data_IF_282068795810
#
_entry.id   IF_282068795810
#
_cell.length_a   1.000
_cell.length_b   1.000
_cell.length_c   1.000
_cell.angle_alpha   90.00
_cell.angle_beta   90.00
_cell.angle_gamma   90.00
#
_symmetry.space_group_name_H-M   'P 1'
#
loop_
_entity.id
_entity.type
_entity.pdbx_description
1 polymer ?
#
# COMPACT_ATOMS: atom_id res chain seq x y z
N UNK A 1 -6.14 -19.60 -1.61
CA UNK A 1 -5.63 -18.96 -2.19
C UNK A 1 -4.43 -19.66 -3.54
N UNK A 2 -4.63 -19.32 -4.53
CA UNK A 2 -3.78 -19.76 -5.98
C UNK A 2 -2.57 -18.83 -5.55
N UNK A 3 -0.90 -19.43 -5.96
CA UNK A 3 -0.07 -18.59 -6.05
C UNK A 3 -0.30 -17.90 -7.45
N UNK A 4 -0.19 -16.37 -7.22
CA UNK A 4 -0.49 -15.79 -8.55
C UNK A 4 0.66 -15.56 -9.06
N UNK A 5 2.34 -15.16 -8.44
CA UNK A 5 3.50 -15.03 -8.75
C UNK A 5 4.23 -15.23 -7.70
N UNK A 6 5.48 -15.52 -7.79
CA UNK A 6 6.82 -15.68 -7.37
C UNK A 6 8.02 -15.10 -8.66
N UNK A 7 8.92 -14.54 -7.07
CA UNK A 7 10.52 -13.93 -7.78
C UNK A 7 11.53 -14.05 -7.05
N UNK A 8 12.73 -14.69 -7.73
CA UNK A 8 13.75 -14.37 -6.42
C UNK A 8 14.62 -13.08 -6.37
N UNK A 9 15.16 -12.94 -5.41
CA UNK A 9 16.20 -11.77 -5.36
C UNK A 9 17.35 -12.29 -4.57
N UNK A 10 18.47 -11.60 -4.83
CA UNK A 10 19.63 -11.57 -4.12
C UNK A 10 20.21 -10.40 -3.28
N UNK A 11 20.19 -10.35 -2.04
CA UNK A 11 20.13 -9.50 -0.97
C UNK A 11 21.53 -9.89 0.04
N UNK A 12 22.04 -8.19 0.28
CA UNK A 12 23.28 -8.30 1.01
C UNK A 12 23.11 -9.58 2.60
N UNK A 13 23.93 -10.29 3.00
CA UNK A 13 23.57 -10.74 4.36
C UNK A 13 23.04 -9.59 5.08
N UNK A 14 22.07 -10.19 5.70
CA UNK A 14 21.31 -9.60 6.61
C UNK A 14 20.35 -10.21 7.24
N UNK A 15 19.59 -10.24 8.44
CA UNK A 15 18.41 -10.79 9.01
C UNK A 15 17.17 -10.65 7.95
N UNK A 16 17.07 -12.01 7.39
CA UNK A 16 15.62 -11.99 6.20
C UNK A 16 14.62 -11.63 7.20
N UNK A 17 13.68 -11.93 8.30
CA UNK A 17 12.98 -11.59 8.95
C UNK A 17 12.78 -9.99 9.26
N UNK A 18 13.86 -9.28 9.91
CA UNK A 18 13.74 -8.08 10.01
C UNK A 18 13.53 -6.93 8.04
N UNK A 19 14.25 -7.74 7.06
CA UNK A 19 13.65 -7.36 5.32
C UNK A 19 12.73 -7.59 5.15
N UNK A 20 12.03 -8.27 5.59
CA UNK A 20 10.49 -8.87 5.20
C UNK A 20 9.53 -8.48 5.45
N UNK A 21 9.48 -7.95 7.18
CA UNK A 21 8.79 -6.78 8.29
C UNK A 21 8.93 -5.74 7.58
N UNK A 22 10.23 -4.63 7.32
CA UNK A 22 10.48 -3.82 5.89
C UNK A 22 9.64 -3.50 5.17
N UNK A 23 9.87 -4.76 4.16
CA UNK A 23 9.06 -4.26 2.90
C UNK A 23 7.01 -4.46 3.68
N UNK A 24 6.92 -4.85 3.88
CA UNK A 24 5.55 -5.09 5.26
C UNK A 24 5.13 -4.23 5.04
N UNK A 25 6.09 -3.26 5.98
CA UNK A 25 5.73 -2.00 6.09
C UNK A 25 5.70 -0.63 5.35
N UNK A 26 6.58 -1.47 3.99
CA UNK A 26 6.86 -0.17 3.17
C UNK A 26 5.05 -0.40 2.14
N UNK A 27 4.74 -1.61 2.21
CA UNK A 27 3.48 -1.70 1.34
C UNK A 27 2.22 -1.31 1.60
N UNK A 28 2.59 -0.99 3.12
CA UNK A 28 1.24 -0.95 3.97
C UNK A 28 1.43 0.84 4.11
N UNK A 29 2.35 1.48 4.63
CA UNK A 29 2.38 2.56 4.81
C UNK A 29 2.68 3.99 3.72
N UNK A 30 3.61 3.03 2.51
CA UNK A 30 3.73 3.31 1.48
C UNK A 30 2.98 3.36 -0.19
N UNK A 31 1.96 2.30 0.15
CA UNK A 31 1.34 2.02 -1.25
C UNK A 31 1.31 2.74 -2.22
N UNK A 32 0.87 4.45 -2.09
CA UNK A 32 0.76 5.51 -2.73
C UNK A 32 1.90 5.39 -3.72
N UNK A 33 3.39 4.84 -3.27
CA UNK A 33 4.76 5.31 -4.13
C UNK A 33 4.18 4.33 -5.56
N UNK A 34 3.23 3.55 -5.58
CA UNK A 34 3.50 2.79 -6.73
C UNK A 34 1.53 2.63 -7.22
N UNK A 35 0.53 3.06 -6.47
CA UNK A 35 -0.73 3.46 -6.73
C UNK A 35 -0.65 4.68 -6.18
N UNK A 36 -0.73 5.52 -7.64
CA UNK A 36 -1.04 6.75 -7.79
C UNK A 36 -2.42 7.15 -8.03
N UNK A 37 -3.56 6.26 -7.39
CA UNK A 37 -4.86 6.41 -6.93
C UNK A 37 -4.93 6.91 -5.35
N UNK A 38 -4.09 6.58 -4.28
CA UNK A 38 -3.86 7.20 -3.43
C UNK A 38 -2.86 8.66 -2.91
N UNK A 39 -3.35 9.12 -1.86
CA UNK A 39 -2.66 10.27 -1.42
C UNK A 39 -2.01 9.98 0.02
N UNK A 40 -2.14 8.28 0.12
CA UNK A 40 -1.72 7.87 1.47
C UNK A 40 -2.32 6.22 2.07
N UNK A 41 -2.39 6.21 3.56
CA UNK A 41 -2.87 5.67 4.42
C UNK A 41 -3.25 6.10 5.71
N UNK A 42 -3.89 5.64 6.53
CA UNK A 42 -3.82 5.62 7.78
C UNK A 42 -4.33 4.67 8.40
N UNK A 43 -3.25 4.43 9.70
CA UNK A 43 -3.40 3.27 10.74
C UNK A 43 -4.57 3.71 11.88
N UNK A 44 -5.37 2.44 11.53
CA UNK A 44 -6.69 2.74 12.13
C UNK A 44 -5.90 2.03 14.02
N UNK A 45 -6.67 2.99 15.26
CA UNK A 45 -6.07 2.78 16.19
C UNK A 45 -7.07 2.11 16.61
N UNK A 46 -6.71 0.73 17.55
CA UNK A 46 -7.21 -0.59 18.40
C UNK A 46 -9.02 0.04 18.83
N UNK A 47 -9.17 1.58 19.20
CA UNK A 47 -10.41 1.94 20.00
C UNK A 47 -11.15 2.64 18.70
N UNK A 48 -10.80 2.77 17.65
CA UNK A 48 -11.52 3.35 16.01
C UNK A 48 -12.74 2.93 15.86
N UNK A 49 -13.93 2.88 16.03
CA UNK A 49 -15.22 2.16 15.69
C UNK A 49 -15.36 1.84 14.01
N UNK A 50 -14.49 2.24 13.45
CA UNK A 50 -14.11 1.68 11.97
C UNK A 50 -13.64 0.85 12.17
N UNK A 51 -12.29 0.89 12.74
CA UNK A 51 -11.35 -0.33 13.38
C UNK A 51 -12.82 -1.75 13.27
N UNK A 52 -13.23 -1.95 14.64
CA UNK A 52 -13.84 -2.48 15.24
C UNK A 52 -15.50 -3.22 13.58
N UNK A 53 -15.74 -2.26 12.82
CA UNK A 53 -16.67 -2.59 11.96
C UNK A 53 -15.94 -3.53 11.34
N UNK A 54 -14.89 -3.08 10.78
CA UNK A 54 -14.29 -3.80 9.89
C UNK A 54 -13.59 -5.11 9.65
N UNK A 55 -13.42 -5.23 10.96
CA UNK A 55 -13.27 -6.74 11.92
C UNK A 55 -14.32 -7.55 11.91
N UNK A 56 -15.37 -6.96 12.52
CA UNK A 56 -16.65 -7.40 12.27
C UNK A 56 -17.16 -7.53 10.52
N UNK A 57 -17.31 -7.10 9.89
CA UNK A 57 -17.44 -7.38 8.49
C UNK A 57 -16.67 -8.37 7.80
N UNK A 58 -15.29 -8.32 7.96
CA UNK A 58 -14.51 -9.63 7.30
C UNK A 58 -14.11 -10.52 8.44
N UNK A 59 -14.62 -10.47 10.03
CA UNK A 59 -14.77 -11.57 10.59
C UNK A 59 -13.55 -12.48 10.99
N UNK A 60 -12.74 -11.70 11.88
CA UNK A 60 -11.29 -11.74 11.84
C UNK A 60 -11.03 -11.88 13.20
N UNK A 61 -11.75 -11.47 14.48
CA UNK A 61 -12.05 -11.66 15.48
C UNK A 61 -11.12 -13.38 16.13
N UNK A 62 -10.97 -13.82 15.00
CA UNK A 62 -9.81 -15.09 15.57
C UNK A 62 -8.62 -15.17 15.42
N UNK A 63 -7.95 -13.68 14.78
CA UNK A 63 -6.90 -13.40 14.35
C UNK A 63 -6.12 -12.74 15.03
N UNK A 64 -4.77 -12.98 15.66
CA UNK A 64 -4.48 -12.02 16.19
C UNK A 64 -3.41 -10.95 15.73
N UNK A 65 -3.34 -10.34 16.22
CA UNK A 65 -2.56 -8.68 16.12
C UNK A 65 -2.75 -8.23 14.67
N UNK A 66 -4.39 -7.73 14.65
CA UNK A 66 -4.49 -7.56 13.28
C UNK A 66 -4.32 -5.94 13.07
N UNK A 67 -4.00 -5.23 11.88
CA UNK A 67 -4.17 -3.86 12.13
C UNK A 67 -5.12 -3.17 10.76
N UNK A 68 -5.16 -2.79 11.33
CA UNK A 68 -6.51 -2.02 9.60
C UNK A 68 -6.18 -0.52 9.49
N UNK A 69 -5.86 -0.56 8.12
CA UNK A 69 -5.78 0.48 7.42
C UNK A 69 -7.10 0.86 6.58
N UNK A 70 -7.13 2.26 6.77
CA UNK A 70 -7.93 3.23 5.85
C UNK A 70 -6.94 4.43 4.50
N UNK A 71 -7.79 3.77 3.15
CA UNK A 71 -6.84 4.37 2.19
C UNK A 71 -7.70 5.61 2.00
N UNK A 72 -6.54 6.30 1.30
CA UNK A 72 -7.19 7.62 1.02
C UNK A 72 -6.86 8.21 -0.41
N UNK A 73 -7.87 8.09 -1.20
CA UNK A 73 -8.02 7.97 -2.21
C UNK A 73 -7.60 10.33 -2.99
N UNK A 74 -7.04 9.98 -3.52
CA UNK A 74 -6.57 11.55 -4.50
C UNK A 74 -8.37 12.00 -5.03
N UNK A 75 -8.99 11.30 -5.44
CA UNK A 75 -10.45 11.19 -6.51
C UNK A 75 -11.26 11.26 -5.54
N UNK A 76 -12.63 11.50 -5.71
CA UNK A 76 -13.98 11.34 -5.52
C UNK A 76 -14.48 9.48 -5.75
N UNK A 77 -13.90 9.52 -7.16
CA UNK A 77 -14.37 8.00 -8.00
C UNK A 77 -13.57 6.95 -7.25
N UNK A 78 -12.81 6.77 -5.83
CA UNK A 78 -12.98 5.61 -5.03
C UNK A 78 -13.74 5.66 -3.97
N UNK A 79 -14.00 4.74 -3.26
CA UNK A 79 -14.66 4.82 -1.76
C UNK A 79 -13.30 5.75 -0.72
N UNK A 80 -14.42 6.45 -0.19
CA UNK A 80 -13.84 6.96 1.02
C UNK A 80 -13.70 6.13 2.42
N UNK A 81 -14.42 5.40 2.32
CA UNK A 81 -14.74 4.12 3.33
C UNK A 81 -13.89 2.62 3.06
N UNK A 82 -12.78 3.00 1.84
CA UNK A 82 -11.78 1.99 1.49
C UNK A 82 -11.02 1.62 2.97
N UNK A 83 -10.78 0.32 3.53
CA UNK A 83 -9.74 -0.55 4.07
C UNK A 83 -9.10 -1.69 4.01
N UNK A 84 -8.09 -1.68 4.85
CA UNK A 84 -7.27 -3.32 4.42
C UNK A 84 -6.96 -3.31 5.69
N UNK A 85 -7.61 -5.24 6.20
CA UNK A 85 -7.35 -5.65 7.39
C UNK A 85 -5.82 -6.32 7.14
N UNK A 86 -5.00 -6.16 7.96
CA UNK A 86 -3.77 -7.40 7.75
C UNK A 86 -2.73 -7.35 9.18
N UNK A 87 -2.46 -9.20 9.03
CA UNK A 87 -1.77 -9.43 10.23
C UNK A 87 -0.86 -10.19 9.42
N UNK A 88 0.14 -10.74 10.30
CA UNK A 88 1.49 -11.86 10.25
C UNK A 88 0.75 -13.02 10.66
N UNK A 89 0.30 -13.76 9.59
CA UNK A 89 0.18 -15.43 10.18
C UNK A 89 0.96 -16.21 10.05
N UNK A 90 2.58 -15.97 10.05
CA UNK A 90 3.44 -17.17 9.97
C UNK A 90 4.87 -15.93 9.77
N UNK A 91 6.18 -16.29 10.39
CA UNK A 91 7.13 -15.81 10.30
C UNK A 91 7.98 -15.09 9.35
N UNK A 92 7.16 -15.42 7.74
CA UNK A 92 7.58 -14.70 6.15
C UNK A 92 6.00 -14.84 5.61
N UNK A 93 4.98 -14.35 6.69
CA UNK A 93 3.52 -14.69 5.85
C UNK A 93 2.43 -13.43 6.08
N UNK A 94 2.36 -12.94 5.82
CA UNK A 94 0.96 -11.77 5.83
C UNK A 94 -0.02 -12.13 5.15
N UNK A 95 -1.02 -11.67 5.74
CA UNK A 95 -2.49 -12.37 5.07
C UNK A 95 -3.06 -10.69 4.90
N UNK A 96 -3.47 -10.09 3.85
CA UNK A 96 -4.48 -9.15 3.56
C UNK A 96 -6.13 -9.02 3.22
N UNK A 97 -6.52 -8.50 3.60
CA UNK A 97 -8.42 -8.26 3.64
C UNK A 97 -8.61 -7.36 3.26
N UNK A 98 -9.21 -6.43 2.27
CA UNK A 98 -9.57 -5.80 1.77
C UNK A 98 -10.92 -5.71 2.24
N UNK A 99 -11.86 -4.35 2.11
CA UNK A 99 -12.95 -3.67 2.38
C UNK A 99 -13.49 -3.25 2.20
N UNK A 100 -14.48 -2.39 1.42
CA UNK A 100 -15.23 -1.01 1.18
C UNK A 100 -16.93 -1.52 2.12
N UNK A 101 -17.03 0.17 2.77
CA UNK A 101 -18.08 0.13 4.01
C UNK A 101 -19.45 0.69 2.85
N UNK A 102 -19.06 1.32 2.35
CA UNK A 102 -20.09 2.60 1.13
C UNK A 102 -20.68 2.22 0.09
N UNK A 103 -19.77 0.36 -0.10
CA UNK A 103 -19.99 -0.22 -1.48
C UNK A 103 -19.23 0.53 -3.04
N UNK A 104 -18.74 1.57 -2.84
CA UNK A 104 -18.00 2.15 -3.80
C UNK A 104 -16.90 1.09 -4.35
N UNK A 105 -15.84 1.59 -5.29
CA UNK A 105 -14.77 0.95 -5.91
C UNK A 105 -13.25 1.02 -5.09
N UNK A 106 -13.23 0.17 -4.76
CA UNK A 106 -11.42 0.31 -3.97
C UNK A 106 -10.68 0.73 -4.47
N UNK A 107 -9.89 1.59 -3.95
CA UNK A 107 -8.77 2.33 -4.93
C UNK A 107 -7.33 1.82 -4.72
N UNK A 108 -7.23 0.41 -4.32
CA UNK A 108 -6.32 -0.51 -4.23
C UNK A 108 -6.36 -1.43 -4.72
N UNK A 109 -5.77 -2.70 -4.32
CA UNK A 109 -6.48 -4.40 -4.19
C UNK A 109 -7.47 -4.64 -3.79
N UNK A 110 -8.38 -5.20 -4.36
CA UNK A 110 -10.14 -5.33 -3.80
C UNK A 110 -9.92 -6.56 -3.31
N UNK A 111 -9.30 -7.64 -3.46
CA UNK A 111 -9.76 -8.80 -3.15
C UNK A 111 -8.46 -9.19 -2.44
N UNK A 112 -8.36 -10.45 -1.44
CA UNK A 112 -8.07 -11.56 -0.35
C UNK A 112 -6.64 -11.55 -1.12
N UNK A 113 -5.53 -11.43 -0.61
CA UNK A 113 -4.03 -11.88 -0.90
C UNK A 113 -3.22 -12.13 0.18
N UNK A 114 -2.24 -12.71 -0.41
CA UNK A 114 -1.02 -13.21 0.99
C UNK A 114 -0.22 -12.63 0.27
N UNK A 115 1.08 -11.81 0.80
CA UNK A 115 2.46 -11.84 0.50
C UNK A 115 3.53 -13.02 1.42
N UNK A 116 4.30 -13.80 0.73
CA UNK A 116 4.89 -14.85 1.26
C UNK A 116 6.24 -14.76 0.88
N UNK A 117 7.27 -14.81 1.64
CA UNK A 117 8.95 -14.87 1.56
C UNK A 117 9.31 -16.60 2.25
N UNK A 118 10.16 -17.16 1.37
CA UNK A 118 11.24 -18.00 1.30
C UNK A 118 13.11 -17.49 1.62
N UNK A 119 13.48 -18.12 2.45
CA UNK A 119 15.12 -17.72 2.11
C UNK A 119 15.64 -19.28 1.81
N UNK A 120 16.01 -18.78 0.33
CA UNK A 120 16.12 -20.55 -0.28
C UNK A 120 17.98 -20.43 -0.52
N UNK A 121 18.78 -19.64 -0.37
CA UNK A 121 20.16 -20.01 0.24
C UNK A 121 20.37 -18.88 1.17
N UNK A 122 21.68 -19.07 2.17
CA UNK A 122 22.87 -18.20 2.38
C UNK A 122 23.48 -18.55 2.39
N UNK A 123 25.05 -18.06 1.87
CA UNK A 123 25.91 -17.83 2.32
C UNK A 123 26.52 -16.67 3.02
N UNK A 124 27.83 -16.44 3.51
CA UNK A 124 28.27 -15.50 3.55
C UNK A 124 27.67 -13.95 3.37
N UNK A 125 27.82 -14.05 2.50
CA UNK A 125 27.90 -12.26 2.04
C UNK A 125 26.63 -12.20 1.44
N UNK A 126 25.71 -13.31 1.32
CA UNK A 126 24.28 -13.28 0.19
C UNK A 126 23.46 -13.45 0.85
N UNK A 127 21.60 -13.54 1.03
CA UNK A 127 20.82 -14.16 1.02
C UNK A 127 20.05 -14.14 -0.69
N UNK A 128 19.51 -15.28 -0.90
CA UNK A 128 18.26 -15.16 -1.79
C UNK A 128 17.31 -15.65 -1.48
N UNK A 129 16.52 -14.70 -1.74
CA UNK A 129 15.25 -15.11 -1.06
C UNK A 129 14.03 -15.02 -2.35
N UNK A 130 13.17 -15.56 -2.04
CA UNK A 130 12.02 -15.62 -3.29
C UNK A 130 10.71 -15.36 -2.36
N UNK A 131 9.92 -13.63 -3.40
CA UNK A 131 8.64 -13.22 -2.71
C UNK A 131 7.35 -14.16 -3.55
N UNK A 132 6.60 -13.99 -3.03
CA UNK A 132 5.32 -15.07 -3.26
C UNK A 132 4.00 -13.98 -2.94
N UNK A 133 3.27 -13.90 -4.15
CA UNK A 133 2.12 -13.57 -3.91
C UNK A 133 1.42 -14.75 -3.90
N UNK A 134 -0.24 -14.75 -3.13
CA UNK A 134 -1.00 -15.80 -3.35
C UNK A 134 -2.51 -14.70 -3.48
N UNK A 135 -3.03 -14.77 -4.05
CA UNK A 135 -5.10 -14.05 -4.40
C UNK A 135 -5.84 -15.32 -4.38
N UNK A 136 -6.96 -15.01 -3.95
CA UNK A 136 -8.13 -15.30 -4.81
C UNK A 136 -9.19 -14.76 -5.59
N UNK A 137 -8.45 -13.44 -6.16
CA UNK A 137 -9.54 -12.75 -7.47
C UNK A 137 -9.29 -12.89 -8.34
N UNK A 138 -9.89 -12.69 -9.48
CA UNK A 138 -10.22 -12.64 -10.87
C UNK A 138 -8.98 -12.08 -11.41
N UNK A 139 -9.01 -13.12 -12.60
CA UNK A 139 -8.03 -12.65 -13.82
C UNK A 139 -8.02 -11.19 -14.06
N UNK A 140 -8.57 -10.46 -14.64
CA UNK A 140 -8.43 -9.08 -14.54
C UNK A 140 -8.29 -8.05 -13.25
N UNK A 141 -8.41 -8.54 -11.96
CA UNK A 141 -8.42 -8.06 -11.03
C UNK A 141 -6.91 -8.08 -10.37
N UNK A 142 -6.47 -9.08 -10.38
CA UNK A 142 -5.04 -9.83 -10.14
C UNK A 142 -3.76 -9.24 -11.07
N UNK A 143 -4.08 -9.03 -12.58
CA UNK A 143 -3.00 -8.08 -13.38
C UNK A 143 -2.43 -7.33 -12.53
N UNK A 144 -2.93 -6.05 -11.98
CA UNK A 144 -2.10 -5.01 -11.53
C UNK A 144 -1.17 -5.74 -10.34
N UNK A 145 -1.79 -6.28 -9.59
CA UNK A 145 -0.86 -7.03 -8.80
C UNK A 145 0.06 -7.40 -8.94
N UNK A 146 -0.12 -9.07 -10.19
CA UNK A 146 0.99 -9.61 -10.79
C UNK A 146 1.96 -8.97 -11.48
N UNK A 147 1.35 -7.94 -12.64
CA UNK A 147 2.38 -7.42 -13.44
C UNK A 147 2.86 -5.89 -13.14
N UNK A 148 2.28 -5.11 -11.89
CA UNK A 148 2.90 -3.92 -11.67
C UNK A 148 3.40 -4.18 -10.53
N UNK A 149 2.64 -4.28 -9.67
CA UNK A 149 2.51 -3.99 -7.77
C UNK A 149 3.74 -4.77 -7.54
N UNK A 150 3.81 -6.29 -8.12
CA UNK A 150 4.97 -7.13 -7.55
C UNK A 150 6.19 -6.93 -8.03
N UNK A 151 6.55 -6.56 -8.93
CA UNK A 151 8.18 -5.84 -9.84
C UNK A 151 8.51 -4.99 -8.77
N UNK A 152 7.43 -4.18 -8.60
CA UNK A 152 8.01 -3.01 -7.36
C UNK A 152 8.09 -3.61 -6.05
N UNK A 153 7.35 -4.08 -5.30
CA UNK A 153 7.61 -5.31 -4.49
C UNK A 153 8.71 -6.03 -4.77
N UNK A 154 9.20 -6.54 -5.62
CA UNK A 154 10.77 -6.94 -5.49
C UNK A 154 12.03 -6.11 -5.52
N UNK A 155 11.84 -5.36 -6.67
CA UNK A 155 12.42 -3.87 -6.39
C UNK A 155 12.96 -3.33 -5.37
N UNK A 156 11.56 -2.84 -4.51
CA UNK A 156 12.03 -2.71 -2.95
C UNK A 156 12.66 -3.71 -2.19
N UNK A 157 12.06 -5.18 -2.21
CA UNK A 157 13.11 -6.10 -1.28
C UNK A 157 14.60 -6.22 -1.11
N UNK A 158 15.01 -5.31 -3.03
CA UNK A 158 16.76 -6.16 -2.82
C UNK A 158 16.71 -4.77 -2.44
N UNK A 159 16.37 -3.60 -2.85
CA UNK A 159 16.46 -2.30 -2.13
C UNK A 159 16.38 -1.43 -0.37
N UNK A 160 16.49 -2.40 -0.21
CA UNK A 160 15.62 -2.24 1.38
C UNK A 160 17.04 -1.99 2.49
N UNK A 161 17.02 -0.93 2.54
CA UNK A 161 18.64 -0.60 3.30
C UNK A 161 18.32 -0.73 5.14
N UNK A 162 18.63 -1.83 5.58
CA UNK A 162 18.30 -2.24 7.30
C UNK A 162 18.89 -0.99 7.91
N UNK A 163 20.18 -0.58 8.01
CA UNK A 163 21.09 0.26 8.63
C UNK A 163 19.97 2.35 8.50
N UNK A 164 19.56 2.43 9.06
CA UNK A 164 19.19 4.18 9.01
C UNK A 164 17.71 3.95 9.79
N UNK A 165 17.60 5.05 10.83
CA UNK A 165 16.49 5.55 11.39
C UNK A 165 15.21 5.55 10.27
N UNK A 166 14.20 5.28 10.45
CA UNK A 166 13.09 5.16 9.98
C UNK A 166 12.56 7.02 9.99
N UNK A 167 12.72 7.62 8.66
CA UNK A 167 12.29 8.68 8.62
C UNK A 167 11.01 9.13 9.04
N UNK A 168 10.93 9.08 10.38
CA UNK A 168 9.12 9.16 10.73
C UNK A 168 9.13 10.85 9.65
N UNK A 169 8.07 10.91 8.68
CA UNK A 169 7.83 11.62 7.89
C UNK A 169 7.24 12.39 8.92
N UNK A 170 7.94 13.57 9.41
CA UNK A 170 7.29 14.90 10.09
C UNK A 170 5.93 15.34 9.31
N UNK A 171 4.66 14.68 9.37
CA UNK A 171 3.90 15.19 8.73
C UNK A 171 3.60 16.36 9.79
N UNK A 172 3.49 17.97 9.93
CA UNK A 172 2.79 18.15 10.20
C UNK A 172 1.58 18.53 10.55
N UNK A 173 0.57 17.96 9.30
CA UNK A 173 -0.26 17.87 9.43
C UNK A 173 -1.31 16.57 9.11
N UNK A 174 -2.09 15.96 9.32
CA UNK A 174 -2.49 14.53 9.25
C UNK A 174 -2.74 14.22 7.70
N UNK A 175 -2.48 13.26 6.82
CA UNK A 175 -2.91 13.06 5.72
C UNK A 175 -4.13 13.23 5.23
N UNK A 176 -5.03 13.14 5.95
CA UNK A 176 -6.24 13.47 5.57
C UNK A 176 -6.42 14.62 5.29
N UNK A 177 -6.46 15.57 6.51
CA UNK A 177 -6.33 17.36 5.90
C UNK A 177 -5.44 17.75 4.87
N UNK A 178 -3.99 17.06 5.15
CA UNK A 178 -3.38 17.40 3.45
C UNK A 178 -4.19 16.98 2.65
N UNK A 179 -4.69 15.89 2.44
CA UNK A 179 -5.46 15.87 0.91
C UNK A 179 -6.73 16.70 0.78
N UNK A 180 -7.47 16.85 2.01
CA UNK A 180 -8.42 17.91 1.91
C UNK A 180 -8.13 19.59 1.00
N UNK A 181 -7.10 19.61 1.92
CA UNK A 181 -6.59 21.53 1.72
C UNK A 181 -6.02 21.26 0.36
N UNK A 182 -5.20 20.33 0.33
CA UNK A 182 -4.52 20.35 -1.53
C UNK A 182 -5.02 20.48 -2.22
N UNK A 183 -6.08 19.36 -1.74
CA UNK A 183 -7.64 19.71 -2.91
C UNK A 183 -8.32 20.69 -3.10
N UNK A 184 -8.77 21.45 -1.95
CA UNK A 184 -9.49 22.74 -2.23
C UNK A 184 -8.78 23.60 -2.76
N UNK A 185 -7.39 23.73 -2.49
CA UNK A 185 -6.46 24.73 -3.05
C UNK A 185 -6.51 24.48 -4.59
N UNK A 186 -6.68 22.93 -5.04
CA UNK A 186 -6.10 22.89 -6.62
C UNK A 186 -7.31 23.13 -7.17
N UNK A 187 -9.09 22.85 -6.82
CA UNK A 187 -10.14 23.31 -6.83
C UNK A 187 -10.55 25.07 -6.94
N UNK A 188 -10.04 25.47 -5.89
CA UNK A 188 -9.90 26.90 -5.93
C UNK A 188 -9.46 28.06 -6.64
N UNK A 189 -8.22 27.41 -6.90
CA UNK A 189 -6.98 28.43 -7.57
C UNK A 189 -6.60 27.65 -8.52
N UNK A 190 -6.76 26.29 -8.62
CA UNK A 190 -5.68 25.50 -9.77
C UNK A 190 -6.44 25.96 -11.19
N UNK A 191 -8.21 25.86 -10.98
CA UNK A 191 -8.98 26.33 -12.26
C UNK A 191 -8.39 28.07 -12.65
N UNK A 192 -8.27 28.53 -11.79
CA UNK A 192 -8.01 29.90 -12.51
C UNK A 192 -6.47 29.95 -12.69
N UNK A 193 -5.88 29.60 -12.26
CA UNK A 193 -3.92 29.23 -13.48
C UNK A 193 -4.23 28.77 -14.22
N UNK A 194 -4.88 27.17 -14.43
CA UNK A 194 -4.95 26.61 -15.67
C UNK A 194 -5.94 27.53 -16.80
N UNK A 195 -6.92 28.19 -15.93
CA UNK A 195 -7.44 29.24 -17.40
C UNK A 195 -6.89 30.23 -17.66
N UNK A 196 -5.74 30.91 -16.82
CA UNK A 196 -4.84 32.05 -17.05
C UNK A 196 -3.72 31.46 -17.89
N UNK A 197 -3.29 29.98 -17.95
CA UNK A 197 -2.50 29.33 -18.09
C UNK A 197 -1.19 30.36 -19.76
N UNK A 198 -0.22 31.19 -19.89
CA UNK A 198 0.36 31.63 -20.99
C UNK A 198 1.20 30.53 -21.55
N UNK A 199 1.65 30.12 -20.99
CA UNK A 199 2.49 28.75 -21.24
C UNK A 199 2.22 27.50 -22.48
N UNK A 200 3.05 26.95 -23.16
CA UNK A 200 2.66 26.55 -24.28
C UNK A 200 2.22 25.10 -23.59
N UNK A 201 2.75 24.52 -22.32
CA UNK A 201 2.83 23.13 -21.42
C UNK A 201 1.30 23.64 -21.38
N UNK A 202 0.99 21.81 -21.57
CA UNK A 202 -0.91 21.37 -21.00
C UNK A 202 -0.84 21.99 -19.34
N UNK A 203 -1.57 23.20 -19.01
CA UNK A 203 -2.10 23.41 -17.63
C UNK A 203 -2.53 22.17 -17.25
N UNK A 204 -3.37 21.44 -17.42
CA UNK A 204 -3.69 20.34 -16.66
C UNK A 204 -2.96 19.21 -16.19
N UNK A 205 -1.51 19.12 -16.39
CA UNK A 205 -0.20 18.20 -16.21
C UNK A 205 0.35 19.71 -14.77
N UNK A 206 0.42 20.68 -15.40
CA UNK A 206 1.05 21.55 -14.71
C UNK A 206 0.46 21.70 -13.54
N UNK A 207 -0.21 22.24 -13.76
CA UNK A 207 -1.24 22.54 -12.03
C UNK A 207 -1.85 21.52 -11.41
N UNK A 208 -2.43 20.35 -12.06
CA UNK A 208 -2.83 19.56 -11.46
C UNK A 208 -2.37 18.34 -11.12
N UNK A 209 -1.14 17.86 -11.54
CA UNK A 209 -0.40 16.54 -11.42
C UNK A 209 0.91 16.67 -10.95
N UNK A 210 1.46 17.72 -11.22
CA UNK A 210 2.93 18.64 -10.47
C UNK A 210 2.75 19.47 -9.29
#
# INVERSE_FOLDING_TARGET
>A
MRLLVAGRVSVPKSDPRLRFQKLIDLWRDHCNAINRRLCGVNLLKADDKSSAKVVDVLQLHGVRDVEVRQFVPRTDLFSSEAFEASAFTDKFQVDFWPCVLDGRQHPHVSFRYRLGMEVILSDDDTVICELQVSADGYEHEVIWMRDFAFTSLLRWLRNIRLEGTVIETHRLVGINEFSRTYRDLKENFGRQIASKWRERTDPRKFVFED
#
